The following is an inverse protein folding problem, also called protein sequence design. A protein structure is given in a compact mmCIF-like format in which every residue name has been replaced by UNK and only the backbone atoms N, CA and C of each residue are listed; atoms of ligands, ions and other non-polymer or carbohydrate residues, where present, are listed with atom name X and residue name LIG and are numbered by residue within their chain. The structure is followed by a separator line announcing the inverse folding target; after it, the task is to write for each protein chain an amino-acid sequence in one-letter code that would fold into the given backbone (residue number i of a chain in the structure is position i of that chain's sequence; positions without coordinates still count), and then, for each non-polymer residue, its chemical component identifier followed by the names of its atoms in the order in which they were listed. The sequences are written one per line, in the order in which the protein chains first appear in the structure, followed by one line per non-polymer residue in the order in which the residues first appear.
data_IF_206159307787
#
_entry.id   IF_206159307787
#
_cell.length_a   1.000
_cell.length_b   1.000
_cell.length_c   1.000
_cell.angle_alpha   90.00
_cell.angle_beta   90.00
_cell.angle_gamma   90.00
#
_symmetry.space_group_name_H-M   'P 1'
#
loop_
_entity.id
_entity.type
_entity.pdbx_description
1 polymer ?
#
# COMPACT_ATOMS: atom_id res chain seq x y z
N UNK A 1 21.51 8.60 16.58
CA UNK A 1 21.06 8.44 15.41
C UNK A 1 20.09 9.20 14.93
N UNK A 2 21.26 10.15 13.80
CA UNK A 2 21.03 11.76 13.59
C UNK A 2 19.46 11.33 12.60
N UNK A 3 18.55 11.68 12.90
CA UNK A 3 17.55 11.61 11.85
C UNK A 3 17.34 12.81 10.56
N UNK A 4 17.85 12.31 8.90
CA UNK A 4 17.72 13.38 8.70
C UNK A 4 16.30 13.57 8.27
N UNK A 5 15.99 14.70 8.54
CA UNK A 5 15.26 15.21 8.07
C UNK A 5 15.01 15.54 6.69
N UNK A 6 14.47 14.92 5.50
CA UNK A 6 14.55 15.31 4.71
C UNK A 6 13.94 16.67 3.85
N UNK A 7 14.70 17.80 3.43
CA UNK A 7 13.77 19.05 3.12
C UNK A 7 13.00 19.17 2.72
N UNK A 8 12.11 19.94 3.17
CA UNK A 8 10.83 20.27 2.15
C UNK A 8 11.33 21.21 1.04
N UNK A 9 11.32 20.98 0.01
CA UNK A 9 11.95 22.06 -0.87
C UNK A 9 10.47 23.17 -1.36
N UNK A 10 10.59 24.23 -1.31
CA UNK A 10 9.07 24.87 -1.64
C UNK A 10 8.88 24.10 -3.19
N UNK A 11 7.59 23.68 -3.60
CA UNK A 11 6.70 23.14 -4.42
C UNK A 11 6.63 24.66 -5.18
N UNK A 12 7.69 24.61 -6.56
CA UNK A 12 6.98 25.85 -7.41
C UNK A 12 5.32 25.44 -8.29
N UNK A 13 4.54 26.35 -8.15
CA UNK A 13 3.15 25.97 -8.37
C UNK A 13 3.14 25.52 -10.16
N UNK A 14 3.61 25.41 -11.13
CA UNK A 14 3.38 24.57 -11.73
C UNK A 14 4.14 23.44 -12.09
N UNK A 15 4.57 22.63 -11.04
CA UNK A 15 4.54 20.97 -11.31
C UNK A 15 3.85 20.35 -10.11
N UNK A 16 3.13 19.43 -11.11
CA UNK A 16 1.96 18.32 -11.24
C UNK A 16 2.32 17.45 -10.48
N UNK A 17 2.06 17.31 -8.95
CA UNK A 17 2.41 16.57 -7.98
C UNK A 17 1.81 15.24 -8.62
N UNK A 18 2.75 14.57 -8.70
CA UNK A 18 2.02 13.01 -8.99
C UNK A 18 2.21 11.72 -7.44
N UNK A 19 1.06 11.91 -7.26
CA UNK A 19 0.25 10.71 -6.10
C UNK A 19 0.89 9.58 -6.06
N UNK A 20 1.20 8.28 -5.90
CA UNK A 20 1.68 6.96 -5.59
C UNK A 20 0.33 6.47 -3.84
N UNK A 21 -0.52 5.87 -4.43
CA UNK A 21 -1.20 5.41 -3.33
C UNK A 21 -0.87 3.95 -2.93
N UNK A 22 -0.23 3.85 -2.20
CA UNK A 22 0.20 1.87 -2.02
C UNK A 22 -0.84 2.22 -0.56
N UNK A 23 -0.60 0.38 -0.30
CA UNK A 23 -1.38 -0.24 1.19
C UNK A 23 -0.03 -0.02 1.63
N UNK A 24 0.34 0.10 3.44
CA UNK A 24 1.11 -0.29 4.23
C UNK A 24 1.41 -1.78 3.71
N UNK A 25 1.65 -3.00 2.89
CA UNK A 25 2.40 -3.64 2.56
C UNK A 25 3.36 -3.49 2.60
N UNK A 26 5.07 -4.29 2.94
CA UNK A 26 6.38 -3.81 2.89
C UNK A 26 6.70 -3.80 1.19
N UNK A 27 6.42 -4.60 0.61
CA UNK A 27 6.50 -5.38 -0.56
C UNK A 27 6.79 -3.88 -1.61
N UNK A 28 5.23 -4.09 -1.54
CA UNK A 28 4.48 -2.83 -2.77
C UNK A 28 4.98 -1.34 -1.96
N UNK A 29 4.74 -1.39 -0.77
CA UNK A 29 5.46 -0.01 -0.11
C UNK A 29 7.11 0.08 -0.49
N UNK A 30 7.95 -0.61 -0.26
CA UNK A 30 9.53 -0.57 -0.76
C UNK A 30 9.07 -0.04 -2.11
N UNK A 31 8.62 -0.39 -2.98
CA UNK A 31 8.40 0.06 -4.54
C UNK A 31 8.13 1.44 -4.63
N UNK A 32 6.97 1.93 -4.20
CA UNK A 32 6.39 3.04 -3.76
C UNK A 32 7.20 4.05 -3.46
N UNK A 33 8.20 3.37 -2.42
CA UNK A 33 9.34 4.48 -1.72
C UNK A 33 10.62 4.58 -2.81
N UNK A 34 10.43 3.45 -3.62
CA UNK A 34 12.40 3.21 -4.83
C UNK A 34 11.72 4.80 -5.72
N UNK A 35 10.01 4.21 -5.83
CA UNK A 35 9.79 5.43 -6.94
C UNK A 35 10.26 6.86 -6.72
N UNK A 36 9.87 6.71 -5.39
CA UNK A 36 9.94 8.62 -4.75
C UNK A 36 11.17 9.10 -4.14
N UNK A 37 12.58 7.86 -4.31
CA UNK A 37 13.72 8.18 -4.14
C UNK A 37 14.57 8.62 -5.64
N UNK A 38 13.91 8.07 -6.94
CA UNK A 38 14.40 7.81 -7.98
C UNK A 38 14.08 8.95 -9.08
N UNK A 39 12.82 9.82 -8.51
CA UNK A 39 11.80 10.54 -9.13
C UNK A 39 11.40 11.50 -8.79
N UNK A 40 11.80 13.20 -9.02
CA UNK A 40 11.27 13.83 -8.60
C UNK A 40 9.47 14.48 -8.35
N UNK A 41 8.92 15.25 -7.54
CA UNK A 41 7.42 15.27 -7.33
C UNK A 41 6.98 14.01 -6.93
N UNK A 42 7.09 13.24 -6.37
CA UNK A 42 6.18 12.11 -6.09
C UNK A 42 6.10 12.16 -4.93
N UNK A 43 4.29 12.29 -4.12
CA UNK A 43 4.04 12.05 -3.15
C UNK A 43 3.47 10.48 -2.65
N UNK A 44 3.85 10.08 -1.32
CA UNK A 44 3.82 8.68 -1.48
C UNK A 44 2.41 8.81 -0.10
N UNK A 45 0.94 8.23 -0.19
CA UNK A 45 0.07 8.08 0.49
C UNK A 45 -0.22 6.50 0.76
N UNK A 46 0.16 6.19 2.23
CA UNK A 46 -0.48 5.15 2.27
C UNK A 46 -1.36 4.59 3.07
N UNK A 47 -2.21 3.97 2.65
CA UNK A 47 -3.56 3.36 3.60
C UNK A 47 -3.23 2.07 4.29
N UNK A 48 -3.72 1.33 4.98
CA UNK A 48 -3.77 0.54 5.57
C UNK A 48 -4.25 -0.99 4.18
N UNK A 49 -3.50 -2.14 4.84
CA UNK A 49 -3.98 -3.13 3.86
C UNK A 49 -4.87 -3.83 3.50
N UNK A 50 -5.79 -4.11 2.76
CA UNK A 50 -7.28 -4.27 2.37
C UNK A 50 -8.21 -3.68 3.73
N UNK A 51 -8.07 -2.50 4.15
CA UNK A 51 -9.08 -1.61 4.50
C UNK A 51 -9.29 -0.46 3.87
N UNK A 52 -10.41 -0.13 3.61
CA UNK A 52 -10.54 1.09 2.70
C UNK A 52 -11.09 2.26 4.19
N UNK A 53 -10.26 3.72 4.33
CA UNK A 53 -10.17 4.64 4.88
C UNK A 53 -10.59 5.67 4.26
N UNK A 54 -11.51 6.11 4.39
CA UNK A 54 -12.37 7.31 3.37
C UNK A 54 -11.73 8.84 3.65
N UNK A 55 -10.38 8.70 4.53
CA UNK A 55 -9.85 9.94 4.77
C UNK A 55 -8.68 10.14 4.39
N UNK A 56 -8.32 8.99 3.72
CA UNK A 56 -7.21 8.73 2.38
C UNK A 56 -7.15 9.33 1.16
N UNK A 57 -8.61 9.41 0.58
CA UNK A 57 -8.76 9.36 -0.19
C UNK A 57 -9.14 10.99 0.00
N UNK A 58 -9.37 11.70 1.05
CA UNK A 58 -9.55 13.40 1.05
C UNK A 58 -7.91 13.87 1.38
N UNK A 59 -6.98 12.85 2.53
CA UNK A 59 -5.61 13.25 2.13
C UNK A 59 -5.07 13.24 0.50
N UNK A 60 -5.26 12.61 -0.17
CA UNK A 60 -5.07 12.64 -1.84
C UNK A 60 -5.90 13.98 -2.38
N UNK A 61 -6.55 14.21 -2.04
CA UNK A 61 -7.58 15.67 -2.72
C UNK A 61 -6.95 16.61 -2.01
N UNK A 62 -6.23 16.67 -1.18
CA UNK A 62 -5.78 17.86 -0.90
C UNK A 62 -4.42 17.98 -2.03
N UNK A 63 -3.66 16.99 -2.12
CA UNK A 63 -3.02 17.13 -3.23
C UNK A 63 -3.35 17.59 -4.42
N UNK A 64 -4.58 17.70 -4.50
CA UNK A 64 -4.72 18.30 -5.83
C UNK A 64 -4.23 17.51 -7.30
N UNK A 65 -3.83 16.28 -7.22
CA UNK A 65 -3.32 15.55 -8.10
C UNK A 65 -4.02 15.83 -9.73
N UNK A 66 -3.03 15.89 -10.67
CA UNK A 66 -3.93 15.18 -11.99
C UNK A 66 -4.18 14.12 -12.12
N UNK A 67 -2.62 12.83 -11.73
CA UNK A 67 -3.36 11.52 -11.61
C UNK A 67 -2.73 10.79 -10.12
N UNK A 68 -3.06 9.97 -10.17
CA UNK A 68 -2.90 8.57 -9.11
C UNK A 68 -1.82 7.61 -9.29
N UNK A 69 -1.10 6.94 -9.24
CA UNK A 69 -0.72 5.55 -9.46
C UNK A 69 -1.09 5.02 -8.40
N UNK A 70 -1.92 3.56 -8.13
CA UNK A 70 -2.37 3.42 -7.22
C UNK A 70 -1.37 1.35 -7.40
N UNK A 71 -0.44 1.34 -6.63
CA UNK A 71 0.21 0.44 -6.32
C UNK A 71 -0.10 -1.22 -5.45
N UNK A 72 -0.55 -1.98 -5.95
CA UNK A 72 -0.88 -3.54 -5.58
C UNK A 72 -2.41 -3.57 -5.87
N UNK A 73 -2.97 -4.81 -5.89
CA UNK A 73 -4.00 -5.08 -6.25
C UNK A 73 -5.50 -5.10 -5.23
N UNK A 74 -6.54 -4.72 -5.64
CA UNK A 74 -7.66 -4.77 -5.20
C UNK A 74 -8.24 -5.65 -3.43
N UNK A 75 -7.27 -6.13 -3.29
CA UNK A 75 -7.42 -6.46 -2.10
C UNK A 75 -6.67 -6.25 -1.25
N UNK A 76 -5.15 -5.70 -1.85
CA UNK A 76 -4.15 -4.59 -0.83
C UNK A 76 -4.91 -3.11 -0.72
N UNK A 77 -4.67 -2.72 -1.71
CA UNK A 77 -5.77 -1.60 -1.62
C UNK A 77 -7.15 -1.74 -2.31
N UNK A 78 -7.83 -1.73 -1.63
CA UNK A 78 -9.66 -1.32 -2.08
C UNK A 78 -9.94 -0.57 -3.41
N UNK A 79 -10.56 -1.22 -4.21
CA UNK A 79 -11.07 -0.69 -5.39
C UNK A 79 -12.17 0.97 -5.36
N UNK A 80 -12.82 0.67 -3.60
CA UNK A 80 -13.32 2.31 -3.43
C UNK A 80 -12.49 3.63 -3.28
N UNK A 81 -11.15 3.68 -3.22
CA UNK A 81 -10.19 4.63 -3.31
C UNK A 81 -10.76 4.84 -4.25
N UNK A 82 -10.33 4.21 -5.71
CA UNK A 82 -10.15 4.65 -7.25
C UNK A 82 -11.36 4.93 -7.61
N UNK A 83 -12.51 4.69 -7.12
CA UNK A 83 -13.88 4.91 -7.87
C UNK A 83 -14.30 6.33 -6.98
N UNK A 84 -13.70 6.39 -5.55
CA UNK A 84 -13.92 8.27 -5.13
C UNK A 84 -13.19 8.65 -6.00
N UNK A 85 -11.70 8.53 -6.59
CA UNK A 85 -10.85 9.54 -7.11
C UNK A 85 -11.53 9.69 -8.65
N UNK A 86 -12.10 8.63 -9.42
CA UNK A 86 -12.62 9.00 -10.53
C UNK A 86 -13.91 9.28 -10.61
N UNK A 87 -14.36 9.55 -9.23
CA UNK A 87 -16.13 10.30 -9.07
C UNK A 87 -15.48 12.13 -9.38
N UNK A 88 -14.00 12.23 -8.68
CA UNK A 88 -14.09 13.32 -8.96
C UNK A 88 -13.05 13.72 -10.43
N UNK A 89 -13.08 13.07 -11.28
CA UNK A 89 -12.66 13.30 -12.07
C UNK A 89 -10.74 13.28 -12.46
N UNK A 90 -10.59 12.43 -11.27
CA UNK A 90 -8.80 12.00 -11.28
C UNK A 90 -8.22 11.06 -12.11
N UNK A 91 -7.56 11.38 -12.58
CA UNK A 91 -7.04 10.20 -13.50
C UNK A 91 -6.30 8.72 -12.49
N UNK A 92 -6.97 7.32 -13.04
CA UNK A 92 -6.08 6.71 -12.16
C UNK A 92 -5.75 5.30 -12.33
N UNK A 93 -4.44 5.68 -12.43
CA UNK A 93 -3.38 4.07 -13.14
C UNK A 93 -3.28 3.25 -11.94
N UNK A 94 -3.09 1.91 -12.19
CA UNK A 94 -3.11 0.24 -11.13
C UNK A 94 -1.96 -0.18 -11.75
N UNK A 95 -1.13 -0.02 -10.96
CA UNK A 95 -0.07 -1.28 -11.69
C UNK A 95 0.09 -2.59 -9.95
N UNK A 96 0.24 -3.30 -10.33
CA UNK A 96 -0.20 -4.68 -10.02
C UNK A 96 -0.52 -6.42 -10.62
N UNK A 97 0.00 -7.11 -9.54
CA UNK A 97 -0.24 -8.54 -10.59
C UNK A 97 -1.15 -8.97 -9.34
N UNK A 98 -1.34 -10.62 -9.55
CA UNK A 98 -1.91 -11.82 -9.11
C UNK A 98 -1.26 -12.07 -7.32
N UNK A 99 -0.25 -11.50 -7.27
CA UNK A 99 0.86 -11.89 -6.39
C UNK A 99 1.58 -10.76 -6.05
N UNK A 100 2.62 -10.50 -4.63
CA UNK A 100 3.53 -9.05 -4.26
C UNK A 100 4.83 -10.12 -5.44
N UNK A 101 4.98 -10.83 -6.37
CA UNK A 101 6.01 -10.85 -7.18
C UNK A 101 5.58 -10.12 -8.56
N UNK A 102 3.90 -10.19 -8.82
CA UNK A 102 3.56 -10.13 -10.56
C UNK A 102 3.78 -8.55 -10.10
N UNK A 103 3.36 -8.26 -8.63
CA UNK A 103 3.39 -6.53 -8.74
C UNK A 103 4.43 -6.05 -8.68
N UNK A 104 5.38 -6.52 -8.22
CA UNK A 104 6.84 -5.93 -8.41
C UNK A 104 7.46 -6.07 -9.90
N UNK A 105 7.26 -7.13 -10.93
CA UNK A 105 7.62 -7.32 -12.10
C UNK A 105 6.72 -5.97 -13.52
N UNK A 106 5.29 -5.66 -12.85
CA UNK A 106 4.35 -4.66 -13.21
C UNK A 106 4.87 -3.13 -13.03
N UNK A 107 5.36 -3.44 -11.95
CA UNK A 107 6.18 -2.10 -11.19
C UNK A 107 7.30 -1.45 -11.65
N UNK A 108 8.18 -2.47 -11.91
CA UNK A 108 9.05 -2.37 -12.53
C UNK A 108 9.13 -2.10 -13.69
N UNK A 109 8.35 -2.84 -14.46
CA UNK A 109 8.02 -2.70 -16.37
C UNK A 109 7.57 -0.99 -16.50
N UNK A 110 6.29 -1.03 -15.82
CA UNK A 110 5.57 0.65 -15.74
C UNK A 110 6.83 1.91 -15.49
N UNK A 111 7.30 1.75 -13.91
CA UNK A 111 8.65 2.72 -14.31
C UNK A 111 9.16 2.74 -15.18
N UNK A 112 9.91 1.77 -15.81
CA UNK A 112 11.45 2.03 -16.75
C UNK A 112 10.34 2.54 -18.04
N UNK A 113 9.45 2.28 -18.30
CA UNK A 113 8.80 3.11 -19.35
C UNK A 113 8.14 4.55 -19.66
N UNK A 114 7.66 4.47 -18.30
CA UNK A 114 7.10 6.01 -17.80
C UNK A 114 8.24 7.11 -17.71
N UNK A 115 8.99 6.62 -16.77
CA UNK A 115 10.19 7.53 -16.10
C UNK A 115 11.47 7.25 -16.95
N UNK A 116 11.47 6.75 -18.25
CA UNK A 116 12.61 6.34 -19.31
C UNK A 116 13.91 6.14 -18.18
N UNK A 117 13.78 5.68 -17.10
CA UNK A 117 14.73 5.30 -16.11
C UNK A 117 16.21 4.57 -16.51
N UNK A 118 17.05 5.26 -17.36
CA UNK A 118 18.36 4.60 -16.81
C UNK A 118 18.92 3.04 -16.00
N UNK A 119 18.49 2.37 -15.77
CA UNK A 119 19.27 1.66 -14.62
C UNK A 119 20.30 0.63 -14.82
N UNK A 120 20.94 1.01 -14.14
CA UNK A 120 22.52 0.54 -14.50
C UNK A 120 22.75 -0.80 -14.48
N UNK A 121 22.04 -1.66 -15.17
CA UNK A 121 22.07 -3.48 -14.93
C UNK A 121 22.28 -3.85 -13.87
N UNK A 122 22.02 -3.01 -13.03
CA UNK A 122 22.36 -3.91 -11.23
C UNK A 122 20.57 -4.32 -11.04
N UNK A 123 20.82 -5.44 -10.62
CA UNK A 123 19.72 -6.06 -9.71
C UNK A 123 20.23 -6.17 -8.32
N UNK A 124 18.96 -5.82 -7.71
CA UNK A 124 19.16 -6.61 -6.53
C UNK A 124 17.93 -8.15 -6.05
N UNK A 125 18.40 -9.25 -5.86
CA UNK A 125 17.56 -9.89 -5.37
C UNK A 125 17.29 -10.11 -3.83
N UNK A 126 16.39 -10.30 -3.19
CA UNK A 126 15.49 -10.26 -2.49
C UNK A 126 14.21 -11.10 -2.12
N UNK A 127 14.27 -12.35 -1.04
CA UNK A 127 13.03 -12.76 -0.93
C UNK A 127 11.96 -12.17 -0.52
N UNK A 128 10.96 -12.22 -1.13
CA UNK A 128 9.52 -11.27 -1.20
C UNK A 128 8.81 -11.48 0.27
N UNK A 129 9.11 -12.29 1.04
CA UNK A 129 8.23 -12.22 2.51
C UNK A 129 9.21 -11.97 3.20
N UNK A 130 10.39 -11.59 2.83
CA UNK A 130 11.64 -10.75 4.25
C UNK A 130 11.56 -9.36 4.33
N UNK A 131 11.05 -9.14 5.55
CA UNK A 131 10.49 -7.43 6.01
C UNK A 131 12.16 -6.62 5.50
N UNK A 132 12.78 -7.68 6.73
CA UNK A 132 14.29 -7.18 7.39
C UNK A 132 15.22 -6.66 5.84
N UNK A 133 15.17 -7.85 4.94
CA UNK A 133 15.48 -8.03 3.51
C UNK A 133 14.61 -7.20 2.19
N UNK A 134 13.98 -7.00 2.54
CA UNK A 134 13.17 -5.79 1.87
C UNK A 134 13.57 -4.59 1.93
N UNK A 135 13.81 -3.82 3.39
CA UNK A 135 14.26 -3.01 3.59
C UNK A 135 15.57 -2.67 3.73
N UNK A 136 16.37 -3.49 3.37
CA UNK A 136 17.96 -3.62 2.66
C UNK A 136 18.02 -3.69 1.74
N UNK A 137 17.94 -4.29 1.36
CA UNK A 137 17.28 -4.22 -0.72
C UNK A 137 16.70 -2.82 -0.78
N UNK A 138 15.94 -2.28 -0.60
CA UNK A 138 15.12 -0.99 -0.94
C UNK A 138 16.56 0.45 -0.56
N UNK A 139 17.33 -0.09 0.31
CA UNK A 139 18.17 1.38 0.64
C UNK A 139 19.48 0.87 -0.20
N UNK A 140 19.76 -0.65 -0.44
CA UNK A 140 20.70 -1.10 -1.70
C UNK A 140 20.53 -0.37 -2.95
N UNK A 141 19.44 -0.69 -3.46
CA UNK A 141 18.55 0.05 -4.52
C UNK A 141 18.91 1.38 -5.39
N UNK A 142 18.43 2.28 -3.96
CA UNK A 142 18.11 3.50 -3.82
C UNK A 142 20.30 4.08 -4.26
N UNK A 143 21.27 3.46 -3.13
CA UNK A 143 21.65 3.98 -3.12
C UNK A 143 22.79 3.49 -4.26
N UNK A 144 22.23 2.56 -5.31
CA UNK A 144 23.68 1.68 -6.35
C UNK A 144 22.64 2.08 -7.50
N UNK A 145 21.44 2.91 -7.81
CA UNK A 145 20.67 2.99 -8.93
C UNK A 145 20.21 1.31 -9.83
N UNK A 146 19.81 0.33 -8.58
CA UNK A 146 19.54 -0.92 -8.79
C UNK A 146 17.80 -1.55 -9.10
N UNK A 147 17.63 -2.08 -9.89
CA UNK A 147 16.37 -2.91 -9.84
C UNK A 147 16.22 -3.42 -8.27
N UNK A 148 14.89 -3.72 -7.62
CA UNK A 148 14.37 -4.69 -6.91
C UNK A 148 13.96 -5.72 -7.63
N UNK A 149 14.07 -7.11 -7.08
CA UNK A 149 13.51 -7.82 -7.61
C UNK A 149 13.10 -9.17 -6.22
N UNK A 150 11.45 -8.87 -6.13
CA UNK A 150 11.26 -9.71 -5.21
C UNK A 150 11.10 -11.42 -5.72
N UNK A 151 11.97 -12.23 -5.26
CA UNK A 151 11.74 -13.95 -5.34
C UNK A 151 11.24 -14.78 -3.95
N UNK A 152 10.68 -16.19 -4.63
CA UNK A 152 10.71 -16.78 -3.71
C UNK A 152 11.32 -18.28 -4.75
N UNK A 153 10.75 -19.21 -3.74
CA UNK A 153 11.31 -20.62 -4.06
C UNK A 153 11.12 -21.26 -5.61
N UNK A 154 9.77 -20.69 -6.14
CA UNK A 154 9.24 -21.01 -7.27
C UNK A 154 9.90 -19.86 -8.86
N UNK A 155 10.37 -19.21 -7.93
CA UNK A 155 10.69 -17.90 -9.15
C UNK A 155 12.16 -18.22 -10.16
N UNK A 156 11.82 -18.16 -11.53
CA UNK A 156 12.97 -18.51 -12.56
C UNK A 156 13.66 -16.86 -12.74
N UNK A 157 14.54 -17.04 -12.64
CA UNK A 157 15.32 -15.63 -12.74
C UNK A 157 15.48 -15.42 -14.03
N UNK A 158 16.04 -15.92 -14.99
CA UNK A 158 16.16 -16.27 -16.30
C UNK A 158 14.62 -15.67 -16.97
N UNK A 159 13.62 -16.57 -16.80
CA UNK A 159 12.41 -15.71 -17.51
C UNK A 159 11.97 -14.03 -16.55
N UNK A 160 12.37 -14.00 -15.80
CA UNK A 160 12.28 -12.47 -15.45
C UNK A 160 13.63 -11.39 -16.25
N UNK A 161 14.83 -12.06 -16.19
CA UNK A 161 15.49 -11.37 -17.23
C UNK A 161 15.00 -10.87 -18.26
N UNK A 162 14.75 -11.95 -18.96
CA UNK A 162 14.67 -11.57 -20.75
C UNK A 162 13.08 -10.96 -20.69
N UNK A 163 12.44 -11.18 -19.78
CA UNK A 163 10.95 -10.01 -19.92
C UNK A 163 11.63 -8.79 -19.78
N UNK A 164 12.04 -8.45 -18.51
CA UNK A 164 12.95 -6.80 -18.43
C UNK A 164 13.82 -6.19 -19.22
N UNK A 165 14.33 -7.32 -20.60
CA UNK A 165 15.23 -6.98 -21.60
C UNK A 165 16.41 -6.77 -20.46
N UNK A 166 16.60 -7.06 -19.94
CA UNK A 166 17.94 -7.28 -18.71
C UNK A 166 19.17 -7.97 -19.28
N UNK A 167 20.49 -7.27 -19.67
CA UNK A 167 21.94 -7.88 -19.34
C UNK A 167 22.37 -7.24 -18.44
N UNK A 168 21.85 -8.15 -17.19
CA UNK A 168 22.80 -8.21 -16.00
C UNK A 168 23.90 -7.84 -16.03
N UNK A 169 24.62 -6.98 -15.70
CA UNK A 169 26.10 -6.54 -15.10
C UNK A 169 26.61 -7.09 -14.05
N UNK A 170 25.64 -6.90 -12.63
CA UNK A 170 25.83 -7.46 -11.26
C UNK A 170 24.24 -7.87 -10.73
N UNK A 171 24.62 -8.41 -9.63
CA UNK A 171 23.93 -9.06 -9.01
C UNK A 171 24.01 -8.43 -7.44
N UNK A 172 23.20 -8.25 -6.16
CA UNK A 172 23.27 -8.21 -5.04
C UNK A 172 22.25 -9.22 -4.59
N UNK A 173 22.54 -9.92 -3.82
CA UNK A 173 21.34 -11.31 -3.09
C UNK A 173 21.56 -10.75 -1.53
N UNK A 174 20.50 -10.11 -1.31
CA UNK A 174 20.31 -9.93 0.51
C UNK A 174 19.57 -11.23 0.88
N UNK A 175 20.34 -11.82 1.73
CA UNK A 175 19.85 -12.89 3.07
C UNK A 175 19.56 -12.43 4.07
N UNK A 176 18.35 -13.27 4.80
CA UNK A 176 18.55 -13.61 6.14
C UNK A 176 18.58 -14.94 6.83
N UNK A 177 18.85 -15.25 7.19
CA UNK A 177 19.04 -16.90 8.11
C UNK A 177 17.27 -17.19 8.04
N UNK A 178 16.33 -16.72 7.96
CA UNK A 178 15.07 -17.09 8.24
C UNK A 178 14.44 -17.64 6.64
N UNK A 179 15.00 -16.81 5.62
CA UNK A 179 14.98 -16.81 4.26
C UNK A 179 15.86 -17.62 3.55
N UNK A 180 16.85 -18.71 4.03
CA UNK A 180 17.87 -19.30 3.41
C UNK A 180 17.03 -20.37 2.62
N UNK A 181 16.23 -21.10 2.75
CA UNK A 181 15.89 -22.18 1.47
C UNK A 181 15.69 -21.53 0.21
N UNK A 182 14.91 -19.99 0.02
CA UNK A 182 14.67 -20.02 -1.28
C UNK A 182 15.65 -19.20 -1.68
N UNK A 183 16.72 -18.41 -1.05
CA UNK A 183 17.86 -17.81 -1.51
C UNK A 183 18.95 -18.97 -2.00
N UNK A 184 19.27 -20.26 -1.42
CA UNK A 184 19.66 -21.28 -1.87
C UNK A 184 19.48 -21.86 -3.00
N UNK A 185 17.90 -21.95 -3.24
CA UNK A 185 17.31 -21.86 -4.80
C UNK A 185 17.65 -20.92 -5.91
N UNK A 186 17.31 -19.56 -5.57
CA UNK A 186 18.00 -18.65 -6.23
C UNK A 186 19.42 -18.65 -6.74
N UNK A 187 20.33 -18.89 -5.84
CA UNK A 187 21.72 -18.90 -5.66
C UNK A 187 22.16 -19.80 -6.89
N UNK A 188 21.55 -21.56 -6.81
CA UNK A 188 21.78 -22.35 -7.63
C UNK A 188 21.22 -22.44 -8.96
N UNK A 189 20.08 -21.31 -9.83
CA UNK A 189 20.07 -20.84 -10.46
C UNK A 189 20.96 -20.18 -11.03
N UNK A 190 21.45 -18.94 -10.26
CA UNK A 190 22.47 -17.89 -11.20
C UNK A 190 23.41 -18.52 -11.27
N UNK A 191 24.06 -19.33 -10.30
CA UNK A 191 25.45 -20.21 -10.85
C UNK A 191 25.01 -21.19 -12.49
N UNK A 192 24.29 -22.12 -12.42
CA UNK A 192 23.96 -22.53 -13.39
C UNK A 192 23.90 -22.16 -14.76
N UNK A 193 22.54 -20.91 -15.00
CA UNK A 193 22.60 -20.05 -15.79
C UNK A 193 23.14 -18.95 -16.24
N UNK A 194 23.79 -18.50 -15.08
CA UNK A 194 24.72 -16.97 -15.41
C UNK A 194 26.25 -17.27 -15.15
N UNK A 195 26.83 -17.79 -15.86
CA UNK A 195 28.10 -18.55 -15.67
C UNK A 195 29.37 -16.97 -15.72
N UNK A 196 29.04 -15.78 -16.28
CA UNK A 196 29.44 -14.63 -15.53
C UNK A 196 28.84 -13.01 -14.90
N UNK A 197 28.53 -13.91 -14.02
CA UNK A 197 27.65 -13.08 -12.71
C UNK A 197 28.47 -13.09 -11.94
N UNK A 198 28.63 -11.07 -11.94
CA UNK A 198 29.37 -10.50 -10.98
C UNK A 198 28.38 -10.47 -9.70
N UNK A 199 28.33 -11.69 -8.89
CA UNK A 199 27.01 -11.83 -7.84
C UNK A 199 27.73 -11.42 -6.66
N UNK A 200 26.91 -10.40 -5.58
CA UNK A 200 27.39 -10.10 -4.13
C UNK A 200 27.21 -10.78 -3.39
N UNK A 201 26.89 -11.23 -2.05
CA UNK A 201 26.20 -11.84 -0.93
C UNK A 201 25.89 -10.24 0.11
N UNK A 202 25.10 -10.37 0.69
CA UNK A 202 24.67 -9.15 1.81
C UNK A 202 23.92 -10.34 2.54
N UNK A 203 24.25 -10.68 3.49
CA UNK A 203 23.69 -11.56 5.26
C UNK A 203 23.37 -10.52 5.90
N UNK A 204 22.12 -10.51 6.46
CA UNK A 204 21.17 -9.55 7.56
C UNK A 204 21.18 -11.08 8.77
N UNK A 205 21.90 -10.20 10.33
CA UNK A 205 21.91 -11.12 11.43
C UNK A 205 20.53 -10.29 11.89
N UNK A 206 20.20 -11.24 12.30
CA UNK A 206 18.80 -11.09 13.22
C UNK A 206 18.86 -10.66 14.92
N UNK A 207 18.34 -9.35 14.92
CA UNK A 207 18.85 -8.48 15.86
C UNK A 207 17.70 -8.39 16.90
N UNK A 208 17.40 -7.80 18.02
CA UNK A 208 16.66 -7.99 19.25
C UNK A 208 15.72 -6.84 18.44
N UNK A 209 16.18 -5.35 17.83
CA UNK A 209 15.18 -4.69 17.16
C UNK A 209 14.40 -5.08 16.28
N UNK A 210 15.10 -5.51 14.78
CA UNK A 210 14.26 -6.59 13.77
C UNK A 210 13.20 -7.37 14.40
N UNK A 211 13.72 -8.43 15.33
CA UNK A 211 12.41 -8.85 16.17
C UNK A 211 11.26 -8.49 16.93
N UNK A 212 11.50 -7.19 17.10
CA UNK A 212 10.55 -6.70 17.94
C UNK A 212 9.66 -5.69 16.98
N UNK A 213 10.57 -5.18 15.82
CA UNK A 213 9.89 -4.22 14.66
C UNK A 213 9.00 -5.44 14.24
N UNK A 214 9.25 -7.20 14.04
CA UNK A 214 8.55 -8.08 13.54
C UNK A 214 7.17 -8.28 13.96
N UNK A 215 7.66 -8.33 15.47
CA UNK A 215 6.31 -8.94 16.47
C UNK A 215 4.97 -7.56 16.16
N UNK A 216 5.83 -6.06 16.55
CA UNK A 216 4.71 -4.89 16.43
C UNK A 216 3.89 -4.93 15.31
N UNK A 217 4.37 -5.13 14.10
CA UNK A 217 4.03 -5.13 12.83
C UNK A 217 2.81 -6.35 13.19
N UNK A 218 3.25 -7.64 13.40
CA UNK A 218 2.13 -8.70 13.62
C UNK A 218 1.11 -8.37 14.57
N UNK A 219 1.34 -7.76 15.52
CA UNK A 219 0.22 -7.58 16.91
C UNK A 219 -0.46 -6.37 15.89
N UNK A 220 -0.18 -5.18 15.21
CA UNK A 220 -0.84 -4.29 14.18
C UNK A 220 -2.14 -4.86 13.47
N UNK A 221 -1.99 -5.65 12.72
CA UNK A 221 -2.36 -6.52 11.77
C UNK A 221 -3.46 -7.55 12.54
N UNK A 222 -2.48 -8.20 13.72
CA UNK A 222 -3.76 -9.19 14.69
C UNK A 222 -4.81 -8.36 15.22
N UNK A 223 -4.39 -7.19 15.36
CA UNK A 223 -5.67 -6.20 16.18
C UNK A 223 -6.74 -5.46 15.08
N UNK A 224 -6.43 -5.36 14.18
CA UNK A 224 -6.91 -5.18 12.45
C UNK A 224 -7.20 -6.01 12.23
N UNK A 225 -7.33 -7.37 12.14
CA UNK A 225 -7.63 -8.89 11.66
C UNK A 225 -8.95 -9.03 13.25
N UNK A 226 -8.94 -9.06 13.98
CA UNK A 226 -9.75 -8.44 15.77
C UNK A 226 -11.17 -8.00 15.35
N UNK A 227 -10.95 -6.69 14.86
CA UNK A 227 -11.54 -5.30 14.70
C UNK A 227 -12.78 -5.97 13.88
N UNK A 228 -12.34 -6.65 12.61
CA UNK A 228 -12.96 -6.61 11.47
C UNK A 228 -13.40 -7.99 11.70
N UNK A 229 -13.20 -8.95 12.21
CA UNK A 229 -13.83 -10.51 12.26
C UNK A 229 -14.94 -10.27 13.07
N UNK A 230 -14.95 -9.11 14.24
CA UNK A 230 -16.28 -9.27 15.35
C UNK A 230 -17.46 -9.59 15.13
N UNK A 231 -18.05 -9.13 13.34
CA UNK A 231 -19.29 -9.85 12.68
C UNK A 231 -19.28 -10.60 12.08
N UNK A 232 -18.05 -11.71 11.74
CA UNK A 232 -17.54 -12.36 10.70
C UNK A 232 -18.70 -14.08 11.20
N UNK A 233 -19.05 -14.06 10.37
CA UNK A 233 -20.02 -15.32 10.45
C UNK A 233 -19.12 -16.46 9.70
N UNK A 234 -18.06 -16.83 9.37
CA UNK A 234 -17.26 -17.34 8.73
C UNK A 234 -16.54 -18.30 9.61
N UNK A 235 -16.82 -19.69 10.16
CA UNK A 235 -15.79 -20.50 11.14
C UNK A 235 -14.32 -20.41 10.91
N UNK A 236 -14.18 -20.14 9.47
CA UNK A 236 -12.49 -20.42 9.59
C UNK A 236 -12.09 -19.04 9.84
N UNK A 237 -12.31 -18.11 10.06
CA UNK A 237 -11.54 -16.58 10.61
C UNK A 237 -11.47 -16.73 11.97
N UNK A 238 -12.40 -17.50 12.83
CA UNK A 238 -12.21 -17.27 14.05
C UNK A 238 -10.81 -18.88 14.31
N UNK A 239 -10.52 -19.29 13.34
CA UNK A 239 -9.83 -20.52 13.29
C UNK A 239 -8.45 -19.76 12.63
N UNK A 240 -8.33 -18.97 11.88
CA UNK A 240 -7.01 -19.04 11.63
C UNK A 240 -6.69 -17.45 12.46
N UNK A 241 -7.44 -16.99 13.30
CA UNK A 241 -7.02 -15.61 13.96
C UNK A 241 -6.37 -16.30 15.43
N UNK A 242 -6.86 -17.45 15.80
CA UNK A 242 -6.98 -18.15 16.97
C UNK A 242 -4.87 -18.50 16.54
N UNK A 243 -4.74 -19.09 15.33
CA UNK A 243 -3.63 -19.91 15.13
C UNK A 243 -2.38 -18.01 15.26
N UNK A 244 -2.62 -16.83 14.39
CA UNK A 244 -2.17 -15.83 14.24
C UNK A 244 -1.60 -15.45 15.69
N UNK A 245 -2.86 -14.84 16.68
CA UNK A 245 -2.61 -15.01 18.00
C UNK A 245 -2.01 -15.85 18.70
N UNK A 246 -1.81 -16.99 18.61
CA UNK A 246 -1.01 -18.09 19.32
C UNK A 246 0.45 -18.01 18.76
N UNK A 247 0.55 -17.74 17.40
CA UNK A 247 2.16 -17.72 16.48
C UNK A 247 2.41 -16.11 17.63
N UNK A 248 2.15 -15.43 17.33
CA UNK A 248 2.29 -14.03 18.06
C UNK A 248 2.58 -13.87 19.55
N UNK A 249 2.06 -15.06 20.41
CA UNK A 249 2.52 -15.19 21.66
C UNK A 249 4.24 -16.08 21.62
N UNK A 250 4.06 -17.02 20.82
CA UNK A 250 5.42 -17.97 20.54
C UNK A 250 5.89 -16.84 20.08
N UNK A 251 6.22 -16.00 19.31
CA UNK A 251 7.01 -14.91 18.74
C UNK A 251 7.44 -13.61 19.70
N UNK A 252 6.65 -13.71 20.90
CA UNK A 252 7.11 -12.90 22.00
C UNK A 252 7.80 -13.98 23.21
N UNK A 253 7.78 -14.73 23.27
CA UNK A 253 8.30 -15.80 24.44
C UNK A 253 9.37 -16.19 23.73
N UNK A 254 9.46 -16.81 22.20
CA UNK A 254 11.02 -16.54 21.53
C UNK A 254 12.05 -15.28 21.48
N UNK A 255 11.28 -13.99 21.60
CA UNK A 255 11.98 -12.57 21.72
C UNK A 255 12.69 -12.78 23.05
N UNK A 256 11.71 -12.74 24.18
CA UNK A 256 12.10 -12.94 25.57
C UNK A 256 13.30 -13.78 26.44
N UNK A 257 13.63 -14.99 25.14
CA UNK A 257 14.56 -15.74 25.89
C UNK A 257 16.00 -15.44 24.29
N UNK A 258 15.83 -14.65 24.20
CA UNK A 258 16.98 -14.00 23.11
C UNK A 258 17.37 -15.10 21.78
N UNK A 259 15.70 -15.67 21.39
CA UNK A 259 15.64 -16.50 20.10
C UNK A 259 15.32 -15.52 18.93
N UNK A 260 16.08 -14.41 18.55
CA UNK A 260 15.56 -13.44 17.52
C UNK A 260 15.20 -13.97 16.27
N UNK A 261 16.14 -14.80 15.88
CA UNK A 261 15.67 -15.51 14.37
C UNK A 261 14.22 -16.21 14.72
N UNK A 262 14.45 -17.13 15.53
CA UNK A 262 12.97 -17.37 15.65
C UNK A 262 11.75 -16.37 15.88
N UNK A 263 12.03 -15.97 16.65
CA UNK A 263 10.61 -14.57 16.99
C UNK A 263 10.32 -13.83 16.04
N UNK A 264 11.34 -13.40 14.78
CA UNK A 264 11.02 -12.93 13.61
C UNK A 264 10.73 -13.39 12.80
N UNK A 265 10.45 -15.29 12.60
CA UNK A 265 9.79 -15.90 11.55
C UNK A 265 8.71 -16.11 12.42
N UNK A 266 8.38 -16.40 13.48
CA UNK A 266 6.94 -16.72 13.93
C UNK A 266 6.02 -15.27 14.12
N UNK A 267 6.45 -13.68 13.93
CA UNK A 267 5.86 -13.07 13.74
C UNK A 267 5.57 -12.78 12.64
N UNK A 268 6.74 -12.76 11.54
CA UNK A 268 6.29 -12.82 9.92
C UNK A 268 5.10 -13.74 9.82
N UNK A 269 5.17 -15.19 9.92
CA UNK A 269 3.88 -16.51 10.29
C UNK A 269 2.59 -15.67 10.44
N UNK A 270 2.10 -15.14 11.64
CA UNK A 270 1.39 -14.65 12.58
C UNK A 270 0.79 -13.44 11.80
N UNK A 271 1.31 -12.66 11.28
CA UNK A 271 1.16 -11.87 10.25
C UNK A 271 0.30 -11.89 8.64
N UNK A 272 0.92 -13.10 8.45
CA UNK A 272 0.49 -12.84 7.06
C UNK A 272 -0.69 -14.29 7.28
N UNK A 273 -1.24 -14.61 8.55
CA UNK A 273 -2.26 -15.63 8.99
C UNK A 273 -3.32 -14.47 9.37
N UNK A 274 -2.90 -12.96 10.38
CA UNK A 274 -3.61 -12.39 10.16
C UNK A 274 -4.41 -11.43 8.88
N UNK A 275 -3.54 -11.31 7.81
CA UNK A 275 -3.76 -11.01 6.80
C UNK A 275 -5.06 -11.32 5.71
N UNK A 276 -4.72 -13.02 5.99
CA UNK A 276 -5.55 -14.02 5.10
C UNK A 276 -7.05 -13.74 6.25
N UNK A 277 -6.98 -13.12 7.54
CA UNK A 277 -8.35 -13.03 8.37
C UNK A 277 -9.04 -11.72 7.73
N UNK A 278 -8.04 -10.56 7.81
CA UNK A 278 -8.53 -9.05 7.04
C UNK A 278 -9.26 -9.18 5.55
N UNK A 279 -8.73 -10.67 4.76
CA UNK A 279 -9.00 -10.44 3.59
C UNK A 279 -10.34 -11.45 3.48
N UNK A 280 -10.77 -12.11 4.31
CA UNK A 280 -11.65 -13.47 4.47
C UNK A 280 -12.92 -11.97 5.17
N UNK A 281 -12.62 -11.32 5.73
CA UNK A 281 -13.36 -10.93 6.82
C UNK A 281 -14.20 -9.56 5.49
N UNK A 282 -13.06 -8.99 4.84
CA UNK A 282 -13.05 -7.86 3.68
C UNK A 282 -14.25 -8.35 3.24
N UNK A 283 -13.92 -9.75 2.61
CA UNK A 283 -15.13 -10.23 1.22
C UNK A 283 -16.33 -10.34 1.65
N UNK A 284 -16.28 -11.37 3.13
CA UNK A 284 -18.23 -10.85 3.66
C UNK A 284 -18.37 -9.46 3.96
N UNK A 285 -17.83 -8.77 4.33
CA UNK A 285 -18.65 -7.06 4.86
C UNK A 285 -19.05 -6.79 3.51
N UNK A 286 -17.97 -6.80 2.45
CA UNK A 286 -18.43 -6.62 0.95
C UNK A 286 -19.90 -6.94 0.28
N UNK A 287 -19.22 -8.53 0.88
CA UNK A 287 -21.23 -9.08 -0.21
C UNK A 287 -22.05 -8.44 1.22
N UNK A 288 -22.03 -8.18 2.51
CA UNK A 288 -23.44 -7.47 3.28
C UNK A 288 -24.10 -6.15 3.19
N UNK A 289 -23.16 -5.21 2.19
CA UNK A 289 -22.99 -3.95 1.78
C UNK A 289 -23.80 -4.06 0.19
N UNK A 290 -23.12 -5.03 -0.87
CA UNK A 290 -23.79 -5.12 -2.14
C UNK A 290 -25.28 -5.75 -1.95
N UNK A 291 -25.66 -6.47 -0.72
CA UNK A 291 -27.08 -6.90 -0.56
C UNK A 291 -28.22 -6.13 0.32
N UNK A 292 -27.37 -5.23 0.89
CA UNK A 292 -28.49 -4.02 1.28
C UNK A 292 -28.21 -2.88 1.15
N UNK A 293 -29.09 -2.43 -0.03
CA UNK A 293 -29.50 -1.01 -0.24
C UNK A 293 -29.11 0.33 1.08
N UNK A 294 -29.72 -0.02 1.97
CA UNK A 294 -29.55 0.99 2.61
C UNK A 294 -28.05 1.10 3.33
N UNK A 295 -27.87 0.26 3.64
CA UNK A 295 -25.96 0.11 3.97
C UNK A 295 -25.02 0.41 2.73
N UNK A 296 -25.58 0.16 1.94
CA UNK A 296 -24.90 0.91 0.72
C UNK A 296 -24.78 2.23 0.24
N UNK A 297 -25.54 2.84 0.29
CA UNK A 297 -26.05 4.20 0.69
C UNK A 297 -25.80 5.36 1.55
N UNK A 298 -25.67 4.65 2.94
CA UNK A 298 -24.82 5.01 3.68
C UNK A 298 -23.54 5.10 3.92
N UNK A 299 -23.02 3.73 3.79
CA UNK A 299 -21.49 3.42 3.09
C UNK A 299 -20.80 4.60 2.07
N UNK A 300 -21.45 4.96 0.89
CA UNK A 300 -21.34 5.80 0.29
C UNK A 300 -21.43 7.60 0.11
N UNK A 301 -22.22 7.31 0.86
CA UNK A 301 -22.39 8.92 1.75
C UNK A 301 -21.31 9.04 2.31
N UNK A 302 -20.65 8.28 3.69
CA UNK A 302 -19.41 8.56 5.00
C UNK A 302 -18.29 8.96 3.59
N UNK A 303 -18.35 8.55 2.56
CA UNK A 303 -17.03 8.33 1.68
C UNK A 303 -16.90 10.17 0.75
N UNK A 304 -18.56 10.53 0.25
CA UNK A 304 -18.32 11.69 0.02
C UNK A 304 -18.09 12.42 1.24
N UNK A 305 -18.64 12.27 2.51
CA UNK A 305 -18.57 13.22 3.64
C UNK A 305 -17.37 13.58 4.12
N UNK A 306 -16.17 13.27 4.12
CA UNK A 306 -15.15 12.87 4.30
C UNK A 306 -14.41 13.93 3.13
N UNK A 307 -14.61 13.95 2.28
CA UNK A 307 -14.13 14.68 0.75
C UNK A 307 -15.09 16.06 0.66
N UNK A 308 -16.05 15.90 1.39
CA UNK A 308 -16.84 17.27 1.16
C UNK A 308 -16.29 18.40 2.57
N UNK A 309 -15.78 17.50 3.67
CA UNK A 309 -14.80 18.22 4.82
C UNK A 309 -13.49 18.56 4.21
N UNK A 310 -12.73 17.73 3.59
CA UNK A 310 -11.47 18.31 3.33
C UNK A 310 -11.27 19.38 2.36
N UNK A 311 -12.79 19.45 1.30
CA UNK A 311 -12.71 20.42 0.26
C UNK A 311 -13.14 21.80 1.34
N UNK A 312 -13.67 21.99 1.93
CA UNK A 312 -14.41 23.20 2.79
C UNK A 312 -13.09 23.53 3.92
N UNK A 313 -12.39 22.88 4.35
CA UNK A 313 -11.14 23.27 4.97
C UNK A 313 -10.25 23.74 4.09
N UNK A 314 -10.34 23.42 2.68
CA UNK A 314 -9.09 23.97 1.89
C UNK A 314 -10.08 25.45 1.46
N UNK A 315 -11.24 25.74 1.47
CA UNK A 315 -12.10 26.74 1.59
C UNK A 315 -12.44 26.86 0.00
N UNK A 316 -12.64 25.59 -0.06
CA UNK A 316 -13.89 25.15 -1.68
C UNK A 316 -14.79 25.44 -1.23
N UNK A 317 -15.89 26.10 -1.72
CA UNK A 317 -17.56 26.45 -1.80
C UNK A 317 -18.17 25.00 -2.22
N UNK A 318 -18.37 24.47 -1.15
CA UNK A 318 -19.40 23.22 -0.73
C UNK A 318 -20.81 23.04 -0.66
N UNK A 319 -20.79 24.38 -0.72
CA UNK A 319 -22.39 24.89 -0.52
C UNK A 319 -23.49 24.06 -0.88
N UNK A 320 -23.51 24.03 -1.89
CA UNK A 320 -24.71 22.98 -2.88
C UNK A 320 -24.45 21.69 -2.52
N UNK A 321 -23.05 20.90 -2.62
CA UNK A 321 -22.79 19.40 -1.87
C UNK A 321 -23.25 19.52 -0.84
N UNK A 322 -22.80 19.70 0.37
CA UNK A 322 -23.82 20.04 1.64
C UNK A 322 -25.26 19.91 1.75
N UNK A 323 -26.20 20.75 1.11
CA UNK A 323 -27.52 20.65 1.22
C UNK A 323 -27.90 19.17 0.05
N UNK A 324 -27.23 19.47 -0.79
CA UNK A 324 -28.06 17.97 -1.53
C UNK A 324 -27.20 16.34 -0.51
N UNK A 325 -26.10 16.78 0.52
CA UNK A 325 -25.82 15.57 1.29
C UNK A 325 -26.57 15.49 2.37
N UNK A 326 -27.18 16.47 3.02
CA UNK A 326 -28.29 16.32 3.71
C UNK A 326 -29.54 15.86 3.33
N UNK A 327 -29.82 16.41 1.60
CA UNK A 327 -31.40 15.37 1.52
C UNK A 327 -31.20 14.33 1.81
N UNK A 328 -30.22 13.69 0.87
CA UNK A 328 -29.48 12.33 1.00
C UNK A 328 -30.10 11.60 2.44
N UNK A 329 -29.21 11.73 3.28
CA UNK A 329 -29.31 12.19 4.06
C UNK A 329 -30.70 11.56 5.16
N UNK A 330 -31.43 12.67 4.53
CA UNK A 330 -33.16 12.67 5.03
C UNK A 330 -33.78 11.61 4.17
N UNK A 331 -33.62 11.19 3.19
CA UNK A 331 -33.70 10.34 2.22
C UNK A 331 -33.46 8.66 2.45
N UNK A 332 -32.68 8.57 2.75
CA UNK A 332 -32.26 7.66 3.56
C UNK A 332 -32.79 7.54 5.09
N UNK A 333 -32.97 8.48 5.61
CA UNK A 333 -33.63 7.94 7.17
C UNK A 333 -35.16 7.55 6.75
N UNK A 334 -35.51 7.78 5.99
CA UNK A 334 -37.52 7.95 5.70
C UNK A 334 -37.22 6.33 5.00
N UNK A 335 -36.10 5.68 4.45
CA UNK A 335 -36.53 4.38 3.90
C UNK A 335 -36.74 5.00 1.93
N UNK A 336 -36.82 6.40 1.61
CA UNK A 336 -37.22 6.87 0.62
C UNK A 336 -35.78 6.05 -0.60
N UNK A 337 -35.31 4.82 -0.80
CA UNK A 337 -34.16 4.99 -1.34
C UNK A 337 -33.62 5.03 -2.66
N UNK A 338 -35.27 5.55 -3.34
CA UNK A 338 -34.96 5.73 -5.11
C UNK A 338 -34.49 6.96 -4.86
N UNK A 339 -34.93 7.79 -4.03
CA UNK A 339 -34.89 8.84 -4.07
C UNK A 339 -33.34 9.50 -3.53
N UNK A 340 -33.20 9.02 -2.78
CA UNK A 340 -31.76 8.74 -2.22
C UNK A 340 -30.71 8.55 -3.14
N UNK A 341 -30.95 7.35 -4.14
CA UNK A 341 -29.93 7.30 -5.31
C UNK A 341 -29.52 8.42 -6.02
N UNK A 342 -30.98 9.00 -6.76
CA UNK A 342 -31.06 9.97 -7.43
C UNK A 342 -30.08 11.37 -7.02
N UNK A 343 -30.50 11.66 -5.84
CA UNK A 343 -30.16 12.90 -5.13
C UNK A 343 -28.27 12.30 -5.27
N UNK A 344 -27.83 11.08 -4.61
CA UNK A 344 -26.49 10.67 -4.62
C UNK A 344 -25.53 11.36 -6.15
N UNK A 345 -26.40 10.53 -7.10
CA UNK A 345 -25.87 10.89 -8.51
C UNK A 345 -25.50 12.45 -8.79
N UNK A 346 -26.90 13.19 -7.99
CA UNK A 346 -26.54 14.67 -8.40
C UNK A 346 -25.55 15.17 -7.09
N UNK A 347 -25.69 14.66 -6.33
CA UNK A 347 -24.26 14.97 -5.19
C UNK A 347 -23.09 14.90 -5.68
N UNK A 348 -22.91 13.95 -6.16
CA UNK A 348 -21.35 13.22 -7.02
C UNK A 348 -21.21 14.36 -7.65
N UNK A 349 -21.88 14.51 -8.95
CA UNK A 349 -21.67 15.67 -9.89
C UNK A 349 -21.00 16.23 -9.41
N UNK A 350 -22.16 17.52 -8.55
CA UNK A 350 -22.02 18.53 -7.53
C UNK A 350 -20.73 18.29 -6.60
N UNK A 351 -20.07 17.58 -6.36
CA UNK A 351 -18.68 17.05 -5.68
C UNK A 351 -17.68 17.02 -6.67
N UNK A 352 -17.75 16.51 -8.16
CA UNK A 352 -16.63 16.86 -8.75
C UNK A 352 -16.88 18.28 -9.56
N UNK A 353 -17.59 19.01 -9.88
CA UNK A 353 -18.12 20.52 -10.10
C UNK A 353 -16.84 21.45 -8.98
N UNK A 354 -17.30 20.90 -7.58
CA UNK A 354 -16.47 21.70 -6.69
C UNK A 354 -15.01 21.62 -7.00
N UNK A 355 -14.53 20.38 -6.70
CA UNK A 355 -13.27 19.95 -6.67
C UNK A 355 -12.58 20.53 -8.02
N UNK A 356 -13.06 20.48 -9.08
CA UNK A 356 -12.66 20.76 -10.47
C UNK A 356 -12.27 22.32 -10.43
N UNK A 357 -12.75 23.08 -9.42
CA UNK A 357 -13.12 24.72 -9.42
C UNK A 357 -12.03 25.24 -8.55
N UNK A 358 -12.08 24.34 -7.74
CA UNK A 358 -10.99 23.99 -6.13
C UNK A 358 -9.84 23.99 -6.71
N UNK A 359 -9.47 23.45 -7.62
CA UNK A 359 -7.74 22.80 -7.78
C UNK A 359 -7.65 23.46 -7.57
N UNK A 360 -6.87 24.96 -8.29
CA UNK A 360 -5.63 25.82 -8.23
C UNK A 360 -6.03 26.47 -6.81
N UNK A 361 -6.74 26.36 -6.02
CA UNK A 361 -6.83 27.37 -4.50
C UNK A 361 -5.95 26.08 -3.68
N UNK A 362 -6.52 24.72 -4.24
CA UNK A 362 -6.34 23.78 -2.89
C UNK A 362 -4.51 23.71 -3.24
N UNK A 363 -3.92 23.84 -4.48
CA UNK A 363 -2.56 24.05 -4.76
C UNK A 363 -1.55 25.36 -4.05
N UNK A 364 -2.35 26.47 -4.13
CA UNK A 364 -2.21 27.41 -3.79
C UNK A 364 -1.90 27.73 -1.80
N UNK A 365 -2.68 26.68 -1.53
CA UNK A 365 -2.84 27.03 0.39
C UNK A 365 -1.42 26.09 0.75
N UNK A 366 -0.54 25.69 0.16
CA UNK A 366 0.51 24.81 0.82
C UNK A 366 -0.35 23.51 1.43
N UNK A 367 0.49 22.31 1.41
CA UNK A 367 0.00 21.25 2.09
C UNK A 367 0.01 20.96 3.76
N UNK A 368 -1.67 21.42 4.29
CA UNK A 368 -1.57 20.95 5.66
C UNK A 368 -1.69 19.18 5.26
N UNK A 369 -0.85 18.59 6.64
CA UNK A 369 -1.58 17.29 6.73
C UNK A 369 -2.94 17.04 7.56
N UNK A 370 -3.54 16.12 6.91
CA UNK A 370 -5.11 15.88 7.23
C UNK A 370 -5.03 14.88 8.93
N UNK A 371 -3.63 14.51 8.72
CA UNK A 371 -3.25 13.68 10.17
C UNK A 371 -2.26 14.58 11.43
N UNK A 372 -3.18 15.21 12.21
CA UNK A 372 -1.98 15.35 12.93
C UNK A 372 -1.16 13.88 13.62
N UNK A 373 0.11 14.79 14.34
CA UNK A 373 1.01 13.51 14.00
C UNK A 373 0.68 12.57 15.16
N UNK A 374 0.81 11.09 14.52
CA UNK A 374 0.78 10.15 15.65
C UNK A 374 1.94 10.27 16.46
N UNK A 375 1.85 10.58 18.03
CA UNK A 375 3.09 10.88 18.55
C UNK A 375 4.11 9.78 18.62
N UNK A 376 5.17 9.46 19.09
CA UNK A 376 5.99 8.87 18.30
C UNK A 376 6.54 7.28 19.54
#
# INVERSE_FOLDING_TARGET
MMILAVPVRPVNATDTTLVILVSDNEADCALANYIANITSNVVIIKTPWGVYDPNITAEIISYAPEEVIVIGGPIAVPDEYIEDLRDLGITVERWYGKNRYETNLAVLKNITARFQLQLQNRVILVAGKDLAGIKKALRLAIQERAMIILVNQTTDITRIMEMLGLRIKSVTIVETPVMNRTMLMIQKQLRERLKECNCTKVLINMTAERALEAIQMAEEKINTARELSRNATNPAIENVLKIAEKQLEDAKEAYNTGKYGLAYGLALAAKAKAEVVIRLAGENMRMMIMTKTKLKLEKELLRIEARIRVMERLGVNVTVALQLMEAVRAAIKNGDYDTAQELMIKLKEQLRICYMRGKKMIRGRGHMPVRGRRKP
#
